data_IF_653681210406
#
_entry.id   IF_653681210406
#
_cell.length_a   1.000
_cell.length_b   1.000
_cell.length_c   1.000
_cell.angle_alpha   90.00
_cell.angle_beta   90.00
_cell.angle_gamma   90.00
#
_symmetry.space_group_name_H-M   'P 1'
#
loop_
_entity.id
_entity.type
_entity.pdbx_description
1 polymer ?
#
# COMPACT_ATOMS: atom_id res chain seq x y z
N UNK A 1 -7.89 -9.71 -31.34
CA UNK A 1 -7.66 -8.84 -30.31
C UNK A 1 -7.88 -7.37 -29.82
N UNK A 2 -8.49 -6.17 -31.02
CA UNK A 2 -9.05 -5.02 -30.48
C UNK A 2 -10.45 -5.67 -29.84
N UNK A 3 -11.01 -6.10 -30.82
CA UNK A 3 -12.69 -6.55 -29.81
C UNK A 3 -12.65 -6.87 -28.55
N UNK A 4 -11.72 -7.90 -28.18
CA UNK A 4 -11.21 -8.13 -26.62
C UNK A 4 -11.12 -7.38 -25.59
N UNK A 5 -10.07 -6.30 -26.17
CA UNK A 5 -9.61 -4.87 -25.50
C UNK A 5 -11.00 -4.55 -24.90
N UNK A 6 -11.66 -4.06 -25.96
CA UNK A 6 -12.77 -3.05 -25.82
C UNK A 6 -13.60 -3.75 -25.42
N UNK A 7 -13.93 -4.82 -24.79
CA UNK A 7 -14.86 -5.42 -24.01
C UNK A 7 -14.65 -5.62 -21.91
N UNK A 8 -13.35 -6.05 -22.18
CA UNK A 8 -12.59 -5.89 -20.89
C UNK A 8 -12.12 -5.11 -20.59
N UNK A 9 -11.94 -3.81 -21.10
CA UNK A 9 -10.79 -2.27 -20.60
C UNK A 9 -9.43 -2.52 -20.24
N UNK A 10 -9.03 -3.88 -21.33
CA UNK A 10 -7.27 -3.77 -21.10
C UNK A 10 -7.34 -4.90 -19.79
N UNK A 11 -8.13 -5.20 -19.01
CA UNK A 11 -7.50 -6.26 -17.60
C UNK A 11 -6.84 -7.40 -18.10
N UNK A 12 -7.03 -7.90 -19.12
CA UNK A 12 -6.01 -8.79 -19.91
C UNK A 12 -4.51 -8.73 -20.14
N UNK A 13 -4.69 -7.25 -20.15
CA UNK A 13 -3.58 -6.80 -20.94
C UNK A 13 -2.39 -6.55 -19.51
N UNK A 14 -3.00 -6.12 -18.37
CA UNK A 14 -1.98 -6.25 -17.33
C UNK A 14 -1.29 -7.86 -16.82
N UNK A 15 -2.05 -8.97 -17.61
CA UNK A 15 -1.23 -9.92 -17.33
C UNK A 15 -0.24 -10.16 -18.69
N UNK A 16 0.11 -8.97 -19.80
CA UNK A 16 0.30 -9.62 -20.92
C UNK A 16 2.32 -8.78 -20.99
N UNK A 17 2.74 -9.12 -21.52
CA UNK A 17 4.45 -8.63 -21.83
C UNK A 17 3.99 -7.32 -22.42
N UNK A 18 4.57 -6.35 -22.30
CA UNK A 18 4.33 -5.34 -23.02
C UNK A 18 5.22 -5.09 -24.44
N UNK A 19 6.14 -5.68 -24.38
CA UNK A 19 7.25 -5.82 -25.98
C UNK A 19 6.19 -6.23 -27.03
N UNK A 20 5.54 -7.71 -26.53
CA UNK A 20 4.75 -8.26 -27.02
C UNK A 20 3.58 -7.65 -27.57
N UNK A 21 2.94 -6.83 -26.77
CA UNK A 21 1.75 -6.47 -27.17
C UNK A 21 2.38 -5.13 -28.39
N UNK A 22 3.27 -4.37 -27.50
CA UNK A 22 3.93 -3.43 -28.99
C UNK A 22 4.06 -3.51 -30.38
N UNK A 23 4.58 -5.09 -30.50
CA UNK A 23 4.94 -5.99 -31.27
C UNK A 23 3.87 -6.02 -32.34
N UNK A 24 2.62 -6.48 -31.63
CA UNK A 24 1.19 -6.86 -31.94
C UNK A 24 0.84 -5.28 -32.72
N UNK A 25 0.87 -4.75 -32.37
CA UNK A 25 0.22 -2.72 -32.25
C UNK A 25 0.96 -2.60 -33.71
N UNK A 26 2.56 -2.63 -33.74
CA UNK A 26 2.94 -2.38 -34.72
C UNK A 26 2.70 -3.38 -36.01
N UNK A 27 2.54 -3.98 -36.14
CA UNK A 27 2.39 -5.33 -37.32
C UNK A 27 0.61 -5.21 -37.61
N UNK A 28 0.00 -4.67 -36.93
CA UNK A 28 -1.58 -4.36 -36.98
C UNK A 28 -1.61 -3.31 -38.10
N UNK A 29 -2.38 -3.47 -39.37
CA UNK A 29 -2.45 -2.35 -40.45
C UNK A 29 -3.39 -1.06 -39.78
N UNK A 30 -2.64 -0.17 -39.93
CA UNK A 30 -3.26 1.45 -39.34
C UNK A 30 -4.93 1.49 -39.58
N UNK A 31 -5.66 0.74 -40.71
CA UNK A 31 -6.73 1.26 -41.09
C UNK A 31 -7.82 0.30 -40.50
N UNK A 32 -7.34 -0.92 -39.75
CA UNK A 32 -7.81 -2.09 -38.84
C UNK A 32 -7.83 -1.10 -37.00
N UNK A 33 -6.60 -0.16 -37.22
CA UNK A 33 -6.65 0.55 -35.38
C UNK A 33 -7.92 1.49 -35.34
N UNK A 34 -7.76 2.18 -36.71
CA UNK A 34 -8.53 3.74 -36.89
C UNK A 34 -10.39 3.07 -37.16
N UNK A 35 -10.62 1.62 -37.42
CA UNK A 35 -11.97 0.93 -37.24
C UNK A 35 -12.15 0.61 -35.48
N UNK A 36 -11.27 0.86 -34.91
CA UNK A 36 -11.54 0.32 -33.11
C UNK A 36 -11.15 1.73 -31.95
N UNK A 37 -11.18 2.74 -32.10
CA UNK A 37 -11.27 4.00 -31.54
C UNK A 37 -11.12 3.72 -30.07
N UNK A 38 -12.47 2.93 -29.45
CA UNK A 38 -12.43 2.43 -27.86
C UNK A 38 -10.93 1.57 -27.61
N UNK A 39 -10.71 0.73 -28.70
CA UNK A 39 -9.39 -0.32 -28.36
C UNK A 39 -8.15 0.95 -28.16
N UNK A 40 -7.91 1.78 -29.05
CA UNK A 40 -7.17 2.72 -28.99
C UNK A 40 -6.61 3.70 -27.38
N UNK A 41 -8.13 3.88 -27.22
CA UNK A 41 -7.87 4.47 -25.84
C UNK A 41 -7.52 3.62 -24.68
N UNK A 42 -7.55 2.35 -24.67
CA UNK A 42 -7.37 1.23 -23.54
C UNK A 42 -6.13 1.25 -23.60
N UNK A 43 -5.07 1.18 -25.35
CA UNK A 43 -4.19 1.01 -25.45
C UNK A 43 -3.24 2.13 -25.17
N UNK A 44 -3.75 3.68 -25.41
CA UNK A 44 -3.06 4.89 -24.57
C UNK A 44 -2.74 4.38 -23.13
N UNK A 45 -4.00 4.05 -22.12
CA UNK A 45 -4.21 3.65 -20.78
C UNK A 45 -3.01 2.92 -20.71
N UNK A 46 -2.88 1.93 -21.22
CA UNK A 46 -2.14 0.76 -21.04
C UNK A 46 -0.36 1.11 -21.45
N UNK A 47 0.00 1.80 -22.31
CA UNK A 47 1.18 2.49 -22.61
C UNK A 47 1.40 3.50 -21.35
N UNK A 48 0.64 4.62 -21.41
CA UNK A 48 0.89 5.17 -19.98
C UNK A 48 1.43 4.21 -18.72
N UNK A 49 1.12 3.34 -17.99
CA UNK A 49 0.92 2.46 -16.99
C UNK A 49 2.13 1.66 -17.07
N UNK A 50 2.90 1.55 -18.64
CA UNK A 50 4.15 1.02 -18.80
C UNK A 50 4.99 2.08 -19.41
N UNK A 51 5.04 3.46 -18.72
CA UNK A 51 5.87 4.46 -19.22
C UNK A 51 6.04 4.75 -20.57
N UNK A 52 5.21 3.95 -21.66
CA UNK A 52 5.52 4.43 -23.10
C UNK A 52 4.57 5.93 -23.23
N UNK A 53 5.04 6.98 -23.09
CA UNK A 53 4.39 7.83 -23.29
C UNK A 53 4.21 8.31 -24.64
N UNK A 54 5.86 8.24 -25.11
CA UNK A 54 5.69 8.26 -26.98
C UNK A 54 4.64 7.70 -27.70
N UNK A 55 4.55 6.41 -27.64
CA UNK A 55 3.78 5.64 -27.83
C UNK A 55 1.99 5.73 -27.95
N UNK A 56 2.11 6.28 -26.36
CA UNK A 56 0.82 6.74 -26.13
C UNK A 56 0.49 7.76 -26.70
N UNK A 57 1.29 8.97 -27.35
CA UNK A 57 0.87 10.06 -27.97
C UNK A 57 0.73 9.99 -29.15
N UNK A 58 1.03 8.51 -30.11
CA UNK A 58 1.32 8.26 -31.32
C UNK A 58 -0.36 7.65 -31.20
N UNK A 59 -0.61 7.02 -30.50
CA UNK A 59 -1.95 6.31 -30.42
C UNK A 59 -3.32 7.47 -30.34
N UNK A 60 -2.64 8.45 -29.08
CA UNK A 60 -3.94 9.52 -29.27
C UNK A 60 -3.82 10.26 -30.87
N UNK A 61 -2.87 10.76 -31.77
CA UNK A 61 -2.88 10.91 -32.94
C UNK A 61 -3.34 10.33 -33.48
N UNK A 62 -3.40 8.89 -33.82
CA UNK A 62 -4.38 7.95 -34.54
C UNK A 62 -5.75 8.13 -33.94
N UNK A 63 -6.16 8.04 -32.86
CA UNK A 63 -7.20 8.31 -32.28
C UNK A 63 -8.37 9.73 -33.22
N UNK A 64 -7.44 10.64 -32.81
CA UNK A 64 -8.05 12.12 -33.43
C UNK A 64 -8.22 12.09 -35.48
N UNK A 65 -7.32 11.29 -35.84
CA UNK A 65 -7.28 11.08 -37.27
C UNK A 65 -8.34 10.21 -37.50
N UNK A 66 -8.64 8.43 -36.34
CA UNK A 66 -9.74 8.01 -36.78
C UNK A 66 -11.38 8.54 -36.20
N UNK A 67 -11.42 9.87 -35.97
CA UNK A 67 -12.48 10.13 -35.61
C UNK A 67 -12.86 11.41 -36.53
N UNK A 68 -11.54 11.88 -37.23
CA UNK A 68 -12.28 12.90 -38.46
C UNK A 68 -12.41 11.80 -39.75
N UNK A 69 -11.70 10.85 -40.01
CA UNK A 69 -11.93 9.91 -40.94
C UNK A 69 -13.25 9.21 -41.04
N UNK A 70 -14.04 9.11 -39.97
CA UNK A 70 -15.40 8.91 -39.31
C UNK A 70 -16.65 9.66 -39.18
N UNK A 71 -16.42 10.81 -40.48
CA UNK A 71 -18.23 11.58 -40.40
C UNK A 71 -19.30 11.02 -39.99
N UNK A 72 -19.49 10.06 -40.56
CA UNK A 72 -20.84 9.37 -39.90
C UNK A 72 -21.06 9.06 -38.32
N UNK A 73 -19.69 8.90 -37.72
CA UNK A 73 -20.50 8.68 -36.10
C UNK A 73 -21.18 9.80 -35.83
N UNK A 74 -22.14 9.41 -34.91
CA UNK A 74 -22.75 10.54 -34.28
C UNK A 74 -22.25 11.31 -33.21
N UNK A 75 -22.41 12.51 -33.35
CA UNK A 75 -21.56 14.08 -32.62
C UNK A 75 -21.21 13.81 -31.46
N UNK A 76 -22.72 12.59 -30.48
CA UNK A 76 -22.36 11.95 -28.83
C UNK A 76 -21.40 10.99 -28.72
N UNK A 77 -21.27 10.15 -29.85
CA UNK A 77 -20.05 9.50 -29.88
C UNK A 77 -18.87 9.87 -29.87
N UNK A 78 -18.39 10.75 -30.71
CA UNK A 78 -17.46 11.77 -30.70
C UNK A 78 -16.67 12.21 -29.82
N UNK A 79 -17.73 12.81 -28.98
CA UNK A 79 -17.76 13.54 -27.66
C UNK A 79 -17.51 12.25 -26.78
N UNK A 80 -18.05 11.26 -26.92
CA UNK A 80 -17.02 10.42 -25.53
C UNK A 80 -15.76 9.86 -25.83
N UNK A 81 -15.82 10.10 -27.28
CA UNK A 81 -14.35 9.71 -27.26
C UNK A 81 -13.16 10.50 -26.87
N UNK A 82 -13.66 11.89 -27.59
CA UNK A 82 -12.95 12.90 -27.13
C UNK A 82 -12.79 12.70 -26.00
N UNK A 83 -14.01 13.13 -25.18
CA UNK A 83 -13.52 12.94 -23.59
C UNK A 83 -12.96 12.00 -22.17
N UNK A 84 -12.86 10.63 -23.42
CA UNK A 84 -12.35 9.75 -22.82
C UNK A 84 -11.13 9.72 -22.92
N UNK A 85 -10.48 10.34 -23.99
CA UNK A 85 -9.34 10.62 -24.14
C UNK A 85 -8.59 12.12 -23.50
N UNK A 86 -9.22 12.84 -23.25
CA UNK A 86 -8.83 13.79 -22.15
C UNK A 86 -8.83 12.83 -20.72
N UNK A 87 -9.50 12.44 -20.23
CA UNK A 87 -9.63 11.57 -19.12
C UNK A 87 -8.21 10.80 -18.89
N UNK A 88 -7.43 9.96 -19.99
CA UNK A 88 -6.71 9.43 -20.29
C UNK A 88 -5.20 10.44 -20.01
N UNK A 89 -5.47 11.44 -20.70
CA UNK A 89 -4.24 12.32 -20.97
C UNK A 89 -3.89 13.48 -19.32
N UNK A 90 -5.11 13.24 -18.51
CA UNK A 90 -5.01 13.71 -17.30
C UNK A 90 -4.04 12.89 -16.41
N UNK A 91 -4.30 11.50 -16.86
CA UNK A 91 -2.86 10.53 -15.77
C UNK A 91 -1.36 11.41 -15.89
N UNK A 92 -1.40 12.06 -17.35
CA UNK A 92 0.67 12.70 -17.74
C UNK A 92 0.71 13.78 -16.44
N UNK A 93 -0.40 14.32 -15.89
CA UNK A 93 -0.84 15.11 -14.82
C UNK A 93 -0.15 14.63 -13.58
N UNK A 94 -0.21 13.21 -13.18
CA UNK A 94 -0.37 12.27 -12.52
C UNK A 94 -0.67 12.70 -10.96
N UNK A 95 0.08 13.45 -9.92
CA UNK A 95 -0.34 13.56 -8.56
C UNK A 95 -0.74 15.00 -8.61
N UNK A 96 -1.23 15.81 -9.36
CA UNK A 96 -1.06 17.45 -9.71
C UNK A 96 -2.73 16.97 -9.86
N UNK A 97 -3.79 17.13 -8.33
CA UNK A 97 -5.39 16.66 -8.67
C UNK A 97 -6.13 17.83 -9.47
N UNK A 98 -5.55 18.80 -9.40
CA UNK A 98 -5.93 20.08 -9.94
C UNK A 98 -5.55 20.33 -11.38
N UNK A 99 -4.35 19.68 -11.48
CA UNK A 99 -4.33 19.75 -13.50
C UNK A 99 -4.86 18.91 -14.03
N UNK A 100 -5.33 17.62 -13.25
CA UNK A 100 -6.26 16.45 -13.75
C UNK A 100 -7.05 16.63 -13.70
N UNK A 101 -8.19 17.24 -12.90
CA UNK A 101 -9.75 17.98 -12.69
C UNK A 101 -9.37 18.99 -13.83
N UNK A 102 -9.08 19.82 -14.40
CA UNK A 102 -9.22 20.61 -15.52
C UNK A 102 -10.04 19.55 -16.80
N UNK A 103 -8.94 18.41 -16.91
CA UNK A 103 -9.14 17.82 -17.94
C UNK A 103 -10.42 16.71 -18.21
N UNK A 104 -10.56 16.04 -16.63
CA UNK A 104 -12.00 15.40 -16.28
C UNK A 104 -13.22 16.64 -16.30
N UNK A 105 -13.09 17.84 -15.77
CA UNK A 105 -14.30 18.87 -16.49
C UNK A 105 -14.07 19.16 -17.49
N UNK A 106 -13.18 19.24 -18.76
CA UNK A 106 -13.24 19.01 -20.42
C UNK A 106 -14.15 17.57 -20.00
N UNK A 107 -13.94 16.33 -20.06
CA UNK A 107 -14.41 15.40 -20.35
C UNK A 107 -16.15 15.15 -20.11
N UNK A 108 -16.08 16.19 -18.87
CA UNK A 108 -16.99 15.82 -18.23
C UNK A 108 -18.25 16.75 -18.98
N UNK A 109 -18.06 17.56 -19.95
CA UNK A 109 -19.02 18.33 -20.74
C UNK A 109 -18.94 17.84 -22.09
N UNK A 110 -18.30 16.73 -22.81
CA UNK A 110 -18.42 15.84 -23.99
C UNK A 110 -18.73 14.83 -23.94
N UNK A 111 -18.40 14.07 -22.74
CA UNK A 111 -19.40 12.57 -22.11
C UNK A 111 -20.54 12.66 -21.78
N UNK A 112 -21.53 11.73 -22.83
CA UNK A 112 -22.72 11.60 -22.67
C UNK A 112 -22.85 9.88 -21.49
N UNK A 113 -22.20 9.59 -21.47
CA UNK A 113 -21.87 8.24 -20.67
C UNK A 113 -20.39 7.96 -19.65
N UNK A 114 -20.10 7.55 -18.92
CA UNK A 114 -18.85 7.14 -17.97
C UNK A 114 -17.85 6.56 -19.06
N UNK A 115 -16.75 6.39 -18.77
CA UNK A 115 -15.97 6.15 -19.34
C UNK A 115 -15.75 4.45 -19.54
N UNK A 116 -15.71 3.55 -20.43
CA UNK A 116 -15.82 2.57 -21.40
C UNK A 116 -13.93 1.86 -20.89
N UNK A 117 -13.17 2.38 -21.37
CA UNK A 117 -11.77 2.77 -21.04
C UNK A 117 -11.36 2.15 -19.57
N UNK A 118 -11.81 2.62 -18.67
CA UNK A 118 -11.66 2.62 -17.43
C UNK A 118 -12.60 1.88 -16.63
N UNK A 119 -12.47 0.65 -15.53
CA UNK A 119 -13.72 -0.35 -15.42
C UNK A 119 -13.83 0.44 -13.35
N UNK A 120 -14.79 0.86 -13.01
CA UNK A 120 -15.00 1.88 -11.79
C UNK A 120 -14.45 0.96 -10.74
N UNK A 121 -14.64 -0.76 -10.74
CA UNK A 121 -13.97 -1.28 -9.63
C UNK A 121 -12.62 -1.49 -9.86
N UNK A 122 -11.89 -0.75 -10.71
CA UNK A 122 -10.21 -1.65 -11.11
C UNK A 122 -9.54 -1.13 -9.81
N UNK A 123 -7.80 -0.57 -10.48
CA UNK A 123 -7.01 -0.33 -9.38
C UNK A 123 -7.02 0.92 -10.13
N UNK A 124 -7.03 1.61 -8.66
CA UNK A 124 -7.29 3.10 -8.68
C UNK A 124 -5.35 3.94 -7.78
N UNK A 125 -4.91 3.38 -6.86
CA UNK A 125 -3.78 3.49 -6.30
C UNK A 125 -2.60 3.62 -6.61
N UNK A 126 -2.48 2.72 -8.46
CA UNK A 126 -1.49 1.98 -8.59
C UNK A 126 -0.03 1.04 -8.27
N UNK A 127 -1.24 0.69 -6.87
CA UNK A 127 -0.64 -0.73 -6.21
C UNK A 127 0.17 -0.13 -4.68
N UNK A 128 -0.32 1.27 -4.40
CA UNK A 128 -0.17 2.41 -3.34
C UNK A 128 -1.15 1.62 -2.09
N UNK A 129 -0.61 1.18 -1.17
CA UNK A 129 -1.20 1.02 0.09
C UNK A 129 -1.75 2.40 0.64
N UNK A 130 -1.50 3.59 -0.06
CA UNK A 130 -2.10 4.82 1.06
C UNK A 130 -1.88 5.79 -0.31
N UNK A 131 -3.47 6.61 -0.09
CA UNK A 131 -3.68 7.83 -1.35
C UNK A 131 -2.39 8.78 -0.94
N UNK A 132 -2.62 9.32 0.58
CA UNK A 132 -1.55 10.59 0.83
C UNK A 132 -0.48 10.59 0.47
N UNK A 133 0.37 9.20 0.18
CA UNK A 133 1.81 9.36 -0.11
C UNK A 133 1.81 9.07 -1.44
N UNK A 134 0.83 9.09 -2.53
CA UNK A 134 0.54 9.49 -3.60
C UNK A 134 0.33 10.97 -4.33
N UNK A 135 -0.04 11.73 -3.37
CA UNK A 135 -0.50 13.04 -3.55
C UNK A 135 0.04 13.86 -2.75
N UNK A 136 0.54 13.65 -1.76
CA UNK A 136 1.36 15.02 -0.81
C UNK A 136 2.66 14.92 -1.30
N UNK A 137 2.99 15.94 -2.13
CA UNK A 137 3.80 16.43 -3.40
C UNK A 137 5.22 17.34 -2.97
N UNK A 138 4.59 18.40 -1.83
CA UNK A 138 5.64 19.28 -1.20
C UNK A 138 5.38 19.38 0.24
N UNK A 139 6.04 19.68 1.08
CA UNK A 139 6.20 19.83 2.38
C UNK A 139 5.35 21.38 2.91
N UNK A 140 4.39 21.44 3.14
CA UNK A 140 3.68 22.49 3.76
C UNK A 140 2.12 23.00 2.50
N UNK A 141 2.33 21.50 2.07
CA UNK A 141 1.09 21.75 1.27
C UNK A 141 -0.20 21.33 1.75
N UNK A 142 -0.16 20.44 2.55
CA UNK A 142 -1.39 19.02 2.70
C UNK A 142 -2.56 19.68 2.82
N UNK A 143 -2.61 20.93 3.47
CA UNK A 143 -4.09 21.60 3.97
C UNK A 143 -4.72 22.08 2.15
N UNK A 144 -3.78 22.27 0.78
CA UNK A 144 -4.06 23.08 -0.03
C UNK A 144 -4.41 21.31 -1.06
N UNK A 145 -4.12 20.87 -0.67
CA UNK A 145 -3.73 18.86 -1.42
C UNK A 145 -5.22 18.22 -1.13
N UNK A 146 -5.46 18.27 0.05
CA UNK A 146 -6.28 17.68 0.88
C UNK A 146 -8.02 18.64 0.06
N UNK A 147 -7.95 19.74 0.32
CA UNK A 147 -8.45 20.95 -0.77
C UNK A 147 -9.05 20.63 -1.95
N UNK A 148 -8.12 21.07 -2.38
CA UNK A 148 -7.83 19.84 -4.17
C UNK A 148 -8.70 18.76 -4.33
N UNK A 149 -8.79 17.62 -3.15
CA UNK A 149 -8.97 16.18 -3.37
C UNK A 149 -9.99 16.26 -3.37
N UNK A 150 -11.10 16.90 -2.27
CA UNK A 150 -12.27 16.76 -2.30
C UNK A 150 -12.62 17.81 -2.88
N UNK A 151 -12.45 18.82 -4.09
CA UNK A 151 -13.20 19.56 -4.30
C UNK A 151 -13.11 18.55 -6.06
N UNK A 152 -12.30 18.30 -6.41
CA UNK A 152 -11.43 17.77 -7.74
C UNK A 152 -12.26 16.00 -8.08
N UNK A 153 -12.13 15.61 -6.97
CA UNK A 153 -12.51 14.17 -6.99
C UNK A 153 -14.17 13.67 -7.45
N UNK A 154 -14.94 14.64 -7.20
CA UNK A 154 -16.60 14.58 -7.83
C UNK A 154 -16.57 14.25 -9.29
N UNK A 155 -15.88 15.51 -10.12
CA UNK A 155 -15.67 15.44 -11.07
C UNK A 155 -15.17 14.16 -12.10
N UNK A 156 -14.00 13.42 -11.62
CA UNK A 156 -13.66 12.74 -11.92
C UNK A 156 -14.82 10.93 -11.41
N UNK A 157 -15.23 10.93 -10.78
CA UNK A 157 -16.25 9.99 -10.19
C UNK A 157 -17.50 9.93 -11.29
N UNK A 158 -17.95 11.11 -11.34
CA UNK A 158 -18.84 11.03 -12.70
C UNK A 158 -18.56 10.88 -13.95
N UNK A 159 -17.31 10.75 -14.61
CA UNK A 159 -16.88 10.28 -15.67
C UNK A 159 -16.38 8.96 -15.81
N UNK A 160 -16.29 8.43 -14.77
CA UNK A 160 -15.97 7.24 -14.32
C UNK A 160 -16.71 6.01 -14.01
N UNK A 161 -18.00 6.94 -13.65
CA UNK A 161 -18.80 5.71 -12.51
C UNK A 161 -18.45 5.18 -11.17
N UNK A 162 -18.03 6.32 -10.85
CA UNK A 162 -17.42 6.32 -9.28
C UNK A 162 -15.87 5.34 -8.81
N UNK A 163 -15.19 5.21 -10.06
CA UNK A 163 -13.61 4.40 -9.90
C UNK A 163 -12.91 5.50 -8.90
N UNK A 164 -12.87 4.79 -7.92
CA UNK A 164 -11.62 5.59 -6.84
C UNK A 164 -12.72 6.13 -5.45
N UNK A 165 -13.71 6.10 -5.32
CA UNK A 165 -14.67 6.89 -4.31
C UNK A 165 -14.11 6.57 -3.46
N UNK A 166 -14.32 7.61 -2.41
CA UNK A 166 -13.81 7.30 -1.06
C UNK A 166 -12.01 7.85 -0.78
N UNK A 167 -11.84 7.98 -2.35
CA UNK A 167 -10.27 8.43 -2.09
C UNK A 167 -9.75 9.94 -1.00
N UNK A 168 -10.79 11.06 -1.47
CA UNK A 168 -10.98 11.87 -0.62
C UNK A 168 -10.61 11.81 1.25
N UNK A 169 -11.84 10.78 1.57
CA UNK A 169 -12.13 10.47 2.56
C UNK A 169 -10.81 9.56 3.56
N UNK A 170 -10.02 8.60 2.87
CA UNK A 170 -9.43 7.88 3.56
C UNK A 170 -7.87 9.25 3.20
N UNK A 171 -7.57 9.59 2.30
CA UNK A 171 -6.42 10.87 2.31
C UNK A 171 -6.49 12.12 3.36
N UNK A 172 -8.15 12.13 3.78
CA UNK A 172 -8.01 13.04 5.29
C UNK A 172 -7.81 12.40 6.44
N UNK A 173 -8.06 11.35 6.16
CA UNK A 173 -8.10 10.35 7.18
C UNK A 173 -6.49 9.91 7.56
N UNK A 174 -5.66 9.83 6.44
CA UNK A 174 -4.40 9.73 6.76
C UNK A 174 -3.55 10.67 7.18
N UNK A 175 -4.12 11.96 6.76
CA UNK A 175 -3.51 13.37 7.02
C UNK A 175 -3.62 13.24 8.78
N UNK A 176 -4.90 13.38 9.39
CA UNK A 176 -4.99 13.41 10.40
C UNK A 176 -3.88 12.23 11.50
N UNK A 177 -4.21 11.26 10.91
CA UNK A 177 -3.49 9.78 12.04
C UNK A 177 -2.03 10.71 11.57
N UNK A 178 -1.18 11.39 10.69
CA UNK A 178 -0.06 11.66 10.50
C UNK A 178 0.12 12.87 11.31
N UNK A 179 -0.73 13.35 11.57
CA UNK A 179 -0.80 14.77 12.69
C UNK A 179 -0.94 14.23 14.07
N UNK A 180 -1.22 12.95 14.06
CA UNK A 180 -1.32 12.43 15.30
C UNK A 180 -2.96 13.11 16.36
N UNK A 181 -3.36 13.33 15.32
CA UNK A 181 -5.16 13.55 15.41
C UNK A 181 -5.73 12.03 15.60
N UNK A 182 -6.22 11.59 16.10
CA UNK A 182 -6.08 9.86 16.29
C UNK A 182 -7.98 10.13 16.49
N UNK A 183 -8.48 10.65 16.58
CA UNK A 183 -10.02 10.46 16.92
C UNK A 183 -10.35 10.67 15.56
N UNK A 184 -9.79 11.97 15.00
CA UNK A 184 -10.23 12.21 13.95
C UNK A 184 -10.27 11.29 12.41
N UNK A 185 -8.86 11.04 12.91
CA UNK A 185 -8.64 9.83 11.70
C UNK A 185 -9.44 8.57 11.80
N UNK A 186 -10.02 7.94 13.06
CA UNK A 186 -11.11 6.91 13.08
C UNK A 186 -12.66 7.23 12.61
N UNK A 187 -12.85 8.62 12.90
CA UNK A 187 -13.89 9.06 12.28
C UNK A 187 -13.98 9.04 10.58
N UNK A 188 -12.50 10.06 10.10
CA UNK A 188 -13.27 9.69 8.97
C UNK A 188 -12.65 8.42 8.00
N UNK A 189 -11.81 7.36 8.63
CA UNK A 189 -11.74 6.12 7.88
C UNK A 189 -13.10 5.15 8.02
N UNK A 190 -13.65 5.73 9.22
CA UNK A 190 -14.82 5.15 9.15
C UNK A 190 -16.02 5.69 8.16
N UNK A 191 -15.83 7.23 8.23
CA UNK A 191 -16.70 7.51 7.11
C UNK A 191 -15.49 6.69 5.22
N UNK A 192 -14.63 6.64 5.65
CA UNK A 192 -14.11 6.18 4.60
C UNK A 192 -14.75 4.45 3.59
N UNK A 193 -14.50 3.82 4.77
CA UNK A 193 -15.11 2.26 4.63
C UNK A 193 -17.05 2.47 4.58
N UNK A 194 -17.57 3.57 5.28
CA UNK A 194 -19.23 3.63 4.85
C UNK A 194 -19.52 4.41 3.22
N UNK A 195 -18.62 4.99 3.00
CA UNK A 195 -18.66 5.45 1.42
C UNK A 195 -18.66 4.32 0.41
N UNK A 196 -17.64 3.50 0.26
CA UNK A 196 -17.41 2.12 -0.18
C UNK A 196 -18.04 1.50 0.17
N UNK A 197 -18.76 1.07 0.70
CA UNK A 197 -19.50 -0.18 1.16
C UNK A 197 -20.77 -0.15 0.36
N UNK A 198 -20.81 -1.41 -0.66
CA UNK A 198 -22.07 -1.83 -1.46
C UNK A 198 -20.47 -1.77 -3.05
N UNK A 199 -20.16 -0.59 -3.23
CA UNK A 199 -19.71 -0.12 -4.23
C UNK A 199 -18.57 -0.34 -4.68
N UNK A 200 -17.78 -2.18 -4.37
CA UNK A 200 -17.11 -2.24 -5.19
C UNK A 200 -15.49 -1.83 -5.10
N UNK A 201 -15.15 -0.91 -4.63
CA UNK A 201 -14.05 -0.22 -4.00
C UNK A 201 -13.04 -1.28 -3.21
N UNK A 202 -12.61 -1.67 -3.74
CA UNK A 202 -12.11 -2.59 -3.10
C UNK A 202 -9.87 -2.49 -3.02
N UNK A 203 -9.92 -1.75 -3.62
CA UNK A 203 -8.51 -1.01 -3.95
C UNK A 203 -8.44 0.38 -3.03
N UNK A 204 -9.22 1.14 -2.67
CA UNK A 204 -9.27 2.00 -1.75
C UNK A 204 -9.94 1.79 -0.39
N UNK A 205 -10.35 0.19 -0.03
CA UNK A 205 -10.89 -0.40 1.03
C UNK A 205 -9.17 -1.09 1.78
N UNK A 206 -8.58 -1.64 0.55
CA UNK A 206 -6.89 -1.81 1.32
C UNK A 206 -6.15 -0.99 1.49
N UNK A 207 -6.40 0.50 1.10
CA UNK A 207 -5.87 1.60 1.64
C UNK A 207 -6.61 1.84 2.68
N UNK A 208 -7.87 2.07 3.07
CA UNK A 208 -8.24 2.32 4.12
C UNK A 208 -7.68 0.73 5.43
N UNK A 209 -7.79 -0.34 5.28
CA UNK A 209 -7.12 -1.25 5.72
C UNK A 209 -5.75 -0.93 5.96
N UNK A 210 -4.88 -0.57 5.17
CA UNK A 210 -3.14 -0.15 5.65
C UNK A 210 -3.97 1.04 6.80
N UNK A 211 -4.34 2.05 7.36
CA UNK A 211 -4.22 3.08 8.10
C UNK A 211 -5.09 2.81 8.58
N UNK A 212 -5.94 1.62 9.13
CA UNK A 212 -6.55 0.92 10.20
C UNK A 212 -5.76 0.52 10.87
N UNK A 213 -4.76 -0.93 10.41
CA UNK A 213 -3.61 -1.14 10.93
C UNK A 213 -2.13 -0.59 11.29
N UNK A 214 -1.90 0.68 10.93
CA UNK A 214 -1.18 1.95 11.63
C UNK A 214 -1.75 2.42 12.84
N UNK A 215 -3.07 2.65 12.74
CA UNK A 215 -3.64 3.31 13.99
C UNK A 215 -3.68 2.42 15.00
N UNK A 216 -3.97 1.29 14.61
CA UNK A 216 -4.09 0.08 15.67
C UNK A 216 -2.53 -0.15 16.61
N UNK A 217 -1.61 0.46 16.19
CA UNK A 217 -0.18 0.51 16.81
C UNK A 217 -0.35 1.24 17.81
N UNK A 218 -1.48 2.68 17.51
CA UNK A 218 -1.25 4.05 18.42
C UNK A 218 -2.06 4.30 19.45
N UNK A 219 -3.45 3.41 18.99
CA UNK A 219 -4.59 3.63 19.79
C UNK A 219 -5.26 2.01 19.48
N UNK A 220 -6.23 1.60 20.81
CA UNK A 220 -7.31 0.93 20.58
C UNK A 220 -8.42 1.18 19.83
N UNK A 221 -8.45 0.14 18.76
CA UNK A 221 -9.46 0.21 17.58
C UNK A 221 -10.16 -1.32 17.33
N UNK A 222 -11.41 -1.11 17.34
CA UNK A 222 -12.15 -2.67 16.84
C UNK A 222 -11.44 -3.34 15.85
N UNK A 223 -11.10 -4.02 15.33
CA UNK A 223 -10.50 -4.89 14.36
C UNK A 223 -11.66 -5.74 13.04
N UNK A 224 -11.89 -4.50 12.35
CA UNK A 224 -13.10 -4.96 11.35
C UNK A 224 -12.99 -6.64 10.62
N UNK A 225 -11.70 -7.08 10.24
CA UNK A 225 -11.24 -8.46 9.69
C UNK A 225 -9.85 -9.25 10.32
N UNK A 226 -9.45 -10.01 10.67
CA UNK A 226 -8.03 -10.85 10.53
C UNK A 226 -7.50 -10.72 9.53
N UNK A 227 -6.22 -10.41 9.47
CA UNK A 227 -5.55 -11.07 8.45
C UNK A 227 -5.94 -12.00 7.11
N UNK A 228 -6.28 -13.04 8.35
CA UNK A 228 -6.19 -14.67 7.99
C UNK A 228 -7.24 -14.40 6.91
N UNK A 229 -8.55 -14.21 7.47
CA UNK A 229 -9.98 -13.56 6.88
C UNK A 229 -9.37 -12.53 5.57
N UNK A 230 -9.21 -11.79 5.43
CA UNK A 230 -8.72 -10.53 4.75
C UNK A 230 -8.74 -11.09 3.45
N UNK A 231 -7.03 -11.55 4.05
CA UNK A 231 -6.26 -12.67 2.91
C UNK A 231 -7.11 -14.25 1.95
N UNK A 232 -8.04 -14.69 2.61
CA UNK A 232 -8.97 -15.82 1.94
C UNK A 232 -9.91 -15.30 1.25
N UNK A 233 -10.85 -13.60 1.89
CA UNK A 233 -11.37 -12.95 0.84
C UNK A 233 -10.50 -12.61 -0.60
N UNK A 234 -9.64 -12.27 -0.47
CA UNK A 234 -8.76 -11.39 -1.55
C UNK A 234 -8.17 -12.69 -2.45
N UNK A 235 -7.63 -14.02 -1.90
CA UNK A 235 -7.46 -15.10 -2.53
C UNK A 235 -8.91 -15.64 -3.87
N UNK A 236 -10.00 -15.14 -3.18
CA UNK A 236 -11.28 -15.53 -4.00
C UNK A 236 -11.61 -15.06 -5.38
N UNK A 237 -10.84 -13.39 -5.16
CA UNK A 237 -11.32 -12.48 -6.14
C UNK A 237 -10.12 -12.71 -7.13
N UNK A 238 -9.15 -13.46 -7.29
CA UNK A 238 -8.18 -13.91 -8.13
C UNK A 238 -7.30 -12.24 -8.99
N UNK A 239 -7.32 -11.68 -8.04
CA UNK A 239 -6.44 -10.27 -8.11
C UNK A 239 -5.27 -9.96 -7.65
N UNK A 240 -4.12 -10.50 -8.62
CA UNK A 240 -2.98 -10.28 -7.49
C UNK A 240 -2.08 -8.66 -7.51
N UNK A 241 -2.82 -7.84 -8.19
CA UNK A 241 -2.48 -6.28 -7.26
C UNK A 241 -3.19 -6.32 -6.17
N UNK A 242 -4.28 -6.51 -5.95
CA UNK A 242 -4.88 -6.64 -4.57
C UNK A 242 -4.23 -7.03 -3.81
N UNK A 243 -3.87 -8.54 -3.59
CA UNK A 243 -3.02 -9.18 -3.14
C UNK A 243 -1.47 -8.30 -2.52
N UNK A 244 -0.79 -7.80 -3.53
CA UNK A 244 0.16 -7.47 -3.39
C UNK A 244 0.04 -6.19 -2.65
N UNK A 245 -0.97 -5.25 -2.67
CA UNK A 245 -1.64 -3.68 -1.52
C UNK A 245 -1.55 -4.72 -0.04
N UNK A 246 -2.48 -5.66 0.17
CA UNK A 246 -2.59 -6.73 1.36
C UNK A 246 -0.85 -6.94 1.36
N UNK A 247 -0.28 -7.86 1.03
CA UNK A 247 0.83 -8.00 1.25
C UNK A 247 1.91 -6.55 1.95
N UNK A 248 1.86 -5.75 1.38
CA UNK A 248 2.62 -4.88 1.68
C UNK A 248 1.88 -3.59 2.83
N UNK A 249 0.71 -4.11 2.98
CA UNK A 249 -0.19 -3.87 4.64
C UNK A 249 0.85 -4.86 5.69
N UNK A 250 0.46 -5.91 5.49
CA UNK A 250 0.81 -7.24 6.77
C UNK A 250 2.07 -6.79 6.84
N UNK A 251 3.04 -6.52 6.29
CA UNK A 251 4.71 -6.94 5.77
C UNK A 251 4.97 -5.65 6.65
N UNK A 252 4.47 -4.13 6.49
CA UNK A 252 4.74 -3.07 7.40
C UNK A 252 4.39 -3.08 8.81
N UNK A 253 2.92 -3.54 8.75
CA UNK A 253 2.29 -4.03 10.21
C UNK A 253 3.45 -4.75 11.27
N UNK A 254 3.95 -5.77 10.67
CA UNK A 254 4.56 -7.08 11.39
C UNK A 254 5.98 -6.44 11.22
N UNK A 255 6.93 -5.77 10.35
CA UNK A 255 7.62 -4.85 10.42
C UNK A 255 7.89 -4.01 11.53
N UNK A 256 6.50 -3.06 11.76
CA UNK A 256 6.95 -2.23 12.93
C UNK A 256 6.27 -3.31 14.31
N UNK A 257 6.14 -4.27 14.58
CA UNK A 257 6.08 -4.85 15.58
C UNK A 257 7.20 -5.67 15.92
N UNK A 258 7.84 -6.02 14.56
CA UNK A 258 8.97 -6.42 15.21
C UNK A 258 8.92 -8.04 15.21
N UNK A 259 7.82 -8.44 14.50
CA UNK A 259 7.26 -10.04 14.23
C UNK A 259 7.72 -10.26 12.75
N UNK A 260 9.00 -10.64 12.30
CA UNK A 260 9.76 -10.81 11.12
C UNK A 260 9.12 -12.24 10.53
N UNK A 261 8.50 -12.82 11.45
CA UNK A 261 8.02 -14.93 10.92
C UNK A 261 6.80 -14.44 10.25
N UNK A 262 6.26 -13.59 10.79
CA UNK A 262 4.59 -12.84 10.16
C UNK A 262 4.79 -12.28 8.91
N UNK A 263 5.76 -11.89 8.56
CA UNK A 263 5.79 -10.75 7.58
C UNK A 263 5.62 -11.87 6.43
N UNK A 264 4.78 -11.25 5.21
CA UNK A 264 4.78 -12.27 4.03
C UNK A 264 6.02 -12.30 3.37
N UNK A 265 6.04 -13.77 2.75
CA UNK A 265 7.28 -14.12 2.24
C UNK A 265 8.06 -13.74 1.06
N UNK A 266 6.96 -13.00 0.34
CA UNK A 266 7.89 -12.06 -0.78
C UNK A 266 8.27 -10.77 -0.39
N UNK A 267 8.48 -10.21 1.02
CA UNK A 267 8.64 -9.14 1.65
C UNK A 267 9.59 -9.93 2.56
N UNK A 268 9.38 -10.80 3.15
CA UNK A 268 10.91 -11.58 3.89
C UNK A 268 11.83 -11.75 3.00
N UNK A 269 11.74 -12.74 2.36
CA UNK A 269 12.97 -13.11 1.08
C UNK A 269 12.77 -12.15 0.63
N UNK A 270 12.65 -10.65 0.40
CA UNK A 270 12.75 -9.77 -1.10
C UNK A 270 12.74 -10.22 -1.94
N UNK A 271 11.72 -11.19 -2.47
CA UNK A 271 11.77 -11.22 -4.12
C UNK A 271 10.43 -10.41 -4.70
N UNK A 272 10.59 -9.13 -4.10
CA UNK A 272 9.46 -8.32 -5.04
C UNK A 272 9.51 -8.16 -6.26
N UNK A 273 10.86 -8.37 -6.98
CA UNK A 273 11.11 -8.41 -8.68
C UNK A 273 10.68 -9.39 -9.25
N UNK A 274 10.21 -10.65 -8.60
CA UNK A 274 9.05 -11.59 -9.05
C UNK A 274 7.50 -11.32 -9.65
N UNK A 275 7.28 -9.77 -9.19
CA UNK A 275 5.92 -9.52 -8.98
C UNK A 275 5.89 -8.05 -10.06
N UNK A 276 4.70 -7.64 -10.09
CA UNK A 276 4.61 -6.64 -11.16
C UNK A 276 4.32 -5.41 -10.30
N UNK A 277 4.99 -4.59 -10.09
CA UNK A 277 4.50 -3.39 -9.70
C UNK A 277 4.69 -2.29 -10.34
N UNK A 278 3.00 -1.83 -10.64
CA UNK A 278 3.64 -0.47 -11.42
C UNK A 278 4.11 0.97 -10.87
N UNK A 279 5.01 1.09 -11.93
CA UNK A 279 5.94 2.22 -11.45
C UNK A 279 5.54 3.33 -10.88
N UNK A 280 4.29 3.93 -10.61
CA UNK A 280 3.72 5.24 -9.75
C UNK A 280 3.84 4.58 -8.34
N UNK A 281 3.31 3.09 -7.86
CA UNK A 281 2.99 2.30 -6.86
C UNK A 281 4.15 1.85 -6.28
N UNK A 282 5.47 2.06 -7.09
CA UNK A 282 6.77 1.11 -6.56
C UNK A 282 7.50 1.59 -5.38
N UNK A 283 7.83 3.14 -5.22
CA UNK A 283 8.31 3.98 -4.19
C UNK A 283 7.84 3.96 -2.86
N UNK A 284 6.55 3.44 -2.78
CA UNK A 284 5.66 3.15 -1.59
C UNK A 284 6.03 1.47 -0.99
N UNK A 285 5.92 0.92 -1.95
CA UNK A 285 6.17 -0.62 -2.04
C UNK A 285 7.19 -0.88 -1.65
N UNK A 286 8.37 -0.11 -2.08
CA UNK A 286 9.74 0.00 -1.82
C UNK A 286 10.48 0.45 -0.49
N UNK A 287 9.28 1.22 0.08
CA UNK A 287 9.40 1.96 1.99
C UNK A 287 9.00 1.05 2.42
N UNK A 288 8.05 0.78 2.60
CA UNK A 288 7.78 -0.96 3.25
C UNK A 288 8.74 -1.73 2.97
N UNK A 289 9.25 -2.06 1.84
CA UNK A 289 10.50 -2.81 2.12
C UNK A 289 11.66 -2.55 2.82
N UNK A 290 11.64 -1.47 2.84
CA UNK A 290 12.98 -0.92 3.41
C UNK A 290 12.37 -0.94 5.40
N UNK A 291 11.61 -0.71 5.47
CA UNK A 291 10.90 -1.20 7.24
C UNK A 291 10.84 -2.49 7.76
N UNK A 292 10.62 -3.77 6.59
CA UNK A 292 11.10 -5.28 6.53
C UNK A 292 12.74 -5.28 6.69
N UNK A 293 13.48 -4.73 5.66
CA UNK A 293 15.22 -4.80 6.05
C UNK A 293 15.36 -4.07 7.81
N UNK A 294 14.84 -2.89 8.01
CA UNK A 294 14.57 -2.45 9.26
C UNK A 294 14.62 -3.71 10.28
N UNK A 295 13.79 -3.82 10.30
CA UNK A 295 13.14 -5.28 11.22
C UNK A 295 14.22 -6.16 11.17
N UNK A 296 14.53 -6.08 10.45
CA UNK A 296 15.26 -7.67 10.45
C UNK A 296 17.00 -7.27 10.28
N UNK A 297 17.41 -6.24 10.73
CA UNK A 297 18.85 -5.51 11.16
C UNK A 297 19.41 -5.05 9.72
N UNK A 298 18.84 -5.37 8.49
CA UNK A 298 19.62 -5.16 7.08
C UNK A 298 20.02 -3.91 6.98
N UNK A 299 20.56 -3.15 8.13
CA UNK A 299 20.62 -1.72 8.09
C UNK A 299 21.37 -1.17 6.58
N UNK A 300 22.66 -1.66 6.53
CA UNK A 300 23.48 -1.40 5.60
C UNK A 300 22.45 -1.88 4.19
N UNK A 301 21.44 -2.28 3.74
CA UNK A 301 21.08 -2.43 2.65
C UNK A 301 20.20 -1.42 2.60
N UNK A 302 19.50 -0.62 4.12
CA UNK A 302 18.51 0.63 3.80
C UNK A 302 18.96 1.77 3.11
N UNK A 303 20.58 1.31 4.12
CA UNK A 303 21.60 2.64 3.31
C UNK A 303 21.37 2.34 1.95
N UNK A 304 22.04 2.07 1.28
CA UNK A 304 22.73 1.48 0.40
C UNK A 304 21.43 1.63 -0.83
N UNK A 305 20.15 1.60 -0.57
CA UNK A 305 19.48 2.12 -1.66
C UNK A 305 18.50 3.18 -1.41
N UNK A 306 18.93 4.08 -0.38
CA UNK A 306 18.74 5.55 0.09
C UNK A 306 18.52 6.75 -1.23
N UNK A 307 19.62 6.35 -1.47
CA UNK A 307 19.96 7.88 -2.76
C UNK A 307 18.92 7.45 -4.21
N UNK A 308 19.03 6.13 -4.39
CA UNK A 308 18.03 5.40 -5.87
C UNK A 308 16.70 5.65 -5.82
N UNK A 309 16.14 5.24 -4.42
CA UNK A 309 14.96 5.29 -3.73
C UNK A 309 14.23 6.85 -3.58
N UNK A 310 15.30 8.06 -3.39
CA UNK A 310 14.78 9.30 -2.97
C UNK A 310 14.93 10.63 -4.18
N UNK A 311 15.65 9.67 -4.85
CA UNK A 311 15.99 10.30 -6.63
C UNK A 311 14.70 9.81 -7.08
N UNK A 312 13.64 8.35 -7.25
CA UNK A 312 12.17 8.27 -7.34
C UNK A 312 11.41 9.00 -7.07
N UNK A 313 11.34 9.50 -5.85
CA UNK A 313 10.37 9.70 -5.41
C UNK A 313 10.71 11.66 -5.59
N UNK A 314 11.87 11.73 -5.76
CA UNK A 314 11.67 13.28 -6.96
C UNK A 314 11.24 13.78 -8.21
N UNK A 315 11.77 12.63 -9.01
CA UNK A 315 10.80 12.48 -10.12
C UNK A 315 9.66 12.50 -10.31
N UNK A 316 9.11 11.66 -8.91
CA UNK A 316 7.58 11.87 -8.78
C UNK A 316 6.80 12.47 -7.78
N UNK A 317 7.64 13.63 -7.37
CA UNK A 317 7.43 14.20 -6.47
C UNK A 317 6.25 13.98 -5.26
N UNK A 318 6.86 13.02 -4.89
CA UNK A 318 6.28 11.89 -3.11
C UNK A 318 7.38 12.28 -2.24
N UNK A 319 6.67 13.80 -1.86
CA UNK A 319 7.09 14.40 -0.52
C UNK A 319 7.12 13.63 0.78
N UNK A 320 6.25 12.76 1.13
CA UNK A 320 6.13 11.94 2.29
C UNK A 320 6.71 10.70 2.08
N UNK A 321 6.46 9.67 1.11
CA UNK A 321 7.11 8.87 0.77
C UNK A 321 8.88 8.91 1.02
N UNK A 322 9.13 10.06 0.24
CA UNK A 322 10.78 10.76 0.93
C UNK A 322 11.05 10.78 2.15
N UNK A 323 10.02 11.39 3.15
CA UNK A 323 10.18 11.65 4.54
C UNK A 323 10.56 10.22 5.36
N UNK A 324 9.79 9.44 5.24
CA UNK A 324 9.81 8.60 5.27
C UNK A 324 10.98 7.31 5.27
N UNK A 325 11.51 7.41 3.86
CA UNK A 325 12.62 6.53 3.45
C UNK A 325 14.07 7.81 4.21
N UNK A 326 13.98 8.73 4.74
CA UNK A 326 14.96 9.26 5.31
C UNK A 326 14.71 9.39 6.31
N UNK A 327 14.04 8.85 6.67
CA UNK A 327 13.94 8.74 8.49
C UNK A 327 14.07 7.34 8.44
N UNK A 328 13.94 6.29 7.88
CA UNK A 328 14.04 4.53 7.52
C UNK A 328 15.80 4.55 7.28
N UNK A 329 16.64 5.69 6.51
CA UNK A 329 17.83 6.00 6.51
C UNK A 329 18.41 5.84 8.08
N UNK A 330 18.39 7.36 8.34
CA UNK A 330 18.27 7.66 9.99
C UNK A 330 18.09 7.12 10.72
N UNK A 331 17.41 5.80 11.15
CA UNK A 331 17.33 4.86 11.82
C UNK A 331 18.18 4.12 11.50
N UNK A 332 18.57 3.85 10.37
CA UNK A 332 19.75 2.73 9.90
C UNK A 332 21.44 3.32 9.89
N UNK A 333 21.60 4.55 10.50
CA UNK A 333 22.70 4.76 10.30
C UNK A 333 22.57 4.97 11.91
N UNK A 334 21.74 5.73 12.81
CA UNK A 334 21.35 5.18 14.35
C UNK A 334 21.82 3.50 15.11
N UNK A 335 21.23 2.90 14.15
CA UNK A 335 21.59 0.94 14.48
C UNK A 335 23.22 0.85 14.47
N UNK A 336 24.15 1.51 13.46
CA UNK A 336 24.77 1.33 13.18
C UNK A 336 26.15 2.06 14.10
N UNK A 337 25.56 2.71 14.78
CA UNK A 337 26.51 3.89 15.74
C UNK A 337 26.92 5.13 15.14
N UNK A 338 26.41 5.33 14.10
CA UNK A 338 26.95 6.71 13.22
C UNK A 338 25.87 7.45 13.19
N UNK A 339 26.13 8.16 14.54
CA UNK A 339 25.41 9.19 14.87
C UNK A 339 25.01 10.30 14.27
N UNK A 340 25.90 11.05 13.68
CA UNK A 340 26.68 11.75 12.87
C UNK A 340 25.32 12.14 11.78
N UNK A 341 25.64 11.35 10.76
CA UNK A 341 24.87 11.23 9.83
C UNK A 341 23.38 10.70 10.14
N UNK A 342 22.70 10.09 11.49
CA UNK A 342 21.41 9.77 11.98
C UNK A 342 20.74 11.50 12.42
N UNK A 343 21.58 12.33 12.59
CA UNK A 343 21.38 13.28 13.37
C UNK A 343 20.89 14.46 12.50
N UNK A 344 21.63 14.44 11.30
CA UNK A 344 21.87 15.37 9.85
C UNK A 344 20.18 14.75 9.02
N UNK A 345 20.29 13.69 9.00
CA UNK A 345 18.76 13.15 8.25
C UNK A 345 17.68 13.72 8.85
N UNK A 346 18.01 13.22 10.43
CA UNK A 346 16.80 13.48 11.30
C UNK A 346 16.03 14.82 11.08
N UNK A 347 17.85 15.94 11.75
CA UNK A 347 17.02 17.17 11.50
C UNK A 347 16.67 18.02 10.40
N UNK A 348 16.91 17.29 8.76
CA UNK A 348 15.90 18.00 7.43
C UNK A 348 14.99 17.35 7.40
N UNK A 349 14.57 16.31 8.05
CA UNK A 349 13.29 15.38 8.23
C UNK A 349 12.38 16.04 9.04
N UNK A 350 12.78 17.04 10.19
CA UNK A 350 12.10 17.37 11.00
C UNK A 350 11.46 18.74 10.11
N UNK A 351 12.74 19.20 10.05
CA UNK A 351 12.02 20.50 8.59
C UNK A 351 11.53 20.33 7.93
N UNK A 352 11.07 19.14 7.16
CA UNK A 352 10.52 18.93 6.01
C UNK A 352 8.77 18.31 6.59
N UNK A 353 8.92 18.32 8.00
CA UNK A 353 7.56 17.67 9.07
C UNK A 353 6.90 18.37 9.46
N UNK A 354 7.79 19.74 9.76
CA UNK A 354 7.01 20.99 10.68
C UNK A 354 5.84 21.58 9.77
N UNK A 355 6.07 22.05 8.66
CA UNK A 355 5.08 22.68 8.18
C UNK A 355 3.41 22.16 8.09
N UNK A 356 3.44 20.53 8.11
CA UNK A 356 2.19 19.76 8.13
C UNK A 356 1.98 18.90 9.35
N UNK A 357 2.65 19.84 10.21
CA UNK A 357 3.20 18.99 11.42
C UNK A 357 2.49 17.32 11.43
N UNK A 358 3.64 16.72 10.55
CA UNK A 358 3.53 15.20 10.59
C UNK A 358 4.67 14.45 11.27
N UNK A 359 3.91 13.65 12.70
CA UNK A 359 4.57 13.30 13.60
C UNK A 359 4.96 11.69 13.23
N UNK A 360 3.94 11.11 12.81
CA UNK A 360 3.71 9.76 12.79
C UNK A 360 4.75 8.94 12.17
N UNK A 361 5.67 9.29 10.61
CA UNK A 361 6.84 8.50 10.06
C UNK A 361 8.24 8.46 11.24
N UNK A 362 8.22 9.38 12.47
CA UNK A 362 8.92 9.56 13.46
C UNK A 362 8.51 8.36 14.15
N UNK A 363 7.77 8.34 15.03
CA UNK A 363 6.91 7.87 16.05
C UNK A 363 6.73 6.24 15.50
N UNK A 364 6.50 5.79 14.67
CA UNK A 364 6.52 4.26 14.05
C UNK A 364 8.14 3.67 13.83
N UNK A 365 9.55 4.58 13.45
CA UNK A 365 10.75 4.60 13.59
C UNK A 365 10.97 4.75 15.05
N UNK A 366 10.40 5.06 16.08
CA UNK A 366 10.90 5.66 17.40
C UNK A 366 12.04 4.56 18.06
N UNK A 367 12.23 3.31 18.05
CA UNK A 367 12.77 2.51 18.47
C UNK A 367 14.01 2.60 18.47
N UNK A 368 13.89 2.61 16.97
CA UNK A 368 15.49 2.87 15.77
C UNK A 368 15.87 4.39 16.62
N UNK A 369 15.72 4.90 16.55
CA UNK A 369 15.69 6.85 16.69
C UNK A 369 15.89 7.81 17.84
N UNK A 370 15.24 7.02 19.17
CA UNK A 370 14.78 7.67 20.34
C UNK A 370 16.95 8.46 21.29
N UNK A 371 17.07 7.29 21.31
CA UNK A 371 18.52 8.22 21.44
C UNK A 371 19.02 8.91 20.35
N UNK A 372 18.44 9.51 19.36
CA UNK A 372 19.15 9.98 18.24
C UNK A 372 18.65 11.21 18.96
N UNK A 373 16.94 11.72 18.70
CA UNK A 373 16.45 12.64 18.94
C UNK A 373 16.50 12.97 20.33
N UNK A 374 16.90 12.28 21.63
CA UNK A 374 17.23 13.01 22.89
C UNK A 374 18.17 14.30 22.63
N UNK A 375 19.37 13.87 21.33
CA UNK A 375 20.27 14.78 21.52
C UNK A 375 20.45 15.55 20.26
N UNK A 376 19.47 15.92 20.17
CA UNK A 376 18.42 17.17 18.90
C UNK A 376 18.16 18.20 19.81
N UNK A 377 18.31 19.34 19.11
CA UNK A 377 17.47 20.84 19.55
C UNK A 377 15.75 20.33 19.86
N UNK A 378 15.67 21.09 20.90
CA UNK A 378 13.99 20.52 21.41
C UNK A 378 13.04 21.49 20.82
N UNK A 379 12.44 21.33 20.08
CA UNK A 379 11.19 21.69 19.41
C UNK A 379 9.60 21.30 19.78
N UNK A 380 8.58 21.86 20.04
CA UNK A 380 6.93 22.01 20.32
C UNK A 380 6.94 20.23 19.35
N UNK A 381 7.37 20.19 18.28
CA UNK A 381 6.88 18.86 16.98
C UNK A 381 7.87 17.97 17.77
N UNK A 382 9.26 18.22 18.27
CA UNK A 382 10.12 16.93 18.22
C UNK A 382 9.40 16.43 19.86
N UNK A 383 8.99 17.62 20.83
CA UNK A 383 8.27 16.79 21.86
C UNK A 383 7.56 16.42 21.76
N UNK A 384 6.28 16.49 20.61
CA UNK A 384 5.45 16.03 20.65
C UNK A 384 5.65 14.65 20.05
N UNK A 385 6.29 14.29 19.59
CA UNK A 385 6.46 13.21 18.37
C UNK A 385 7.54 12.30 19.54
N UNK A 386 8.52 12.83 20.73
CA UNK A 386 8.66 11.98 21.66
C UNK A 386 7.74 11.32 22.40
N UNK A 387 7.02 12.60 22.90
CA UNK A 387 5.54 11.91 23.83
C UNK A 387 4.64 10.53 23.31
N UNK A 388 4.48 10.91 21.82
CA UNK A 388 3.54 9.87 21.24
C UNK A 388 4.24 8.46 20.67
N UNK A 389 5.75 8.40 20.83
CA UNK A 389 6.92 7.82 20.25
C UNK A 389 6.54 6.39 21.52
N UNK A 390 6.78 6.83 22.96
CA UNK A 390 7.17 6.23 24.36
C UNK A 390 5.60 6.01 24.38
N UNK A 391 4.51 6.26 23.89
CA UNK A 391 3.11 5.99 24.14
C UNK A 391 3.05 4.38 22.84
N UNK A 392 3.75 4.46 21.55
CA UNK A 392 3.20 3.53 20.50
C UNK A 392 4.08 2.59 20.56
N UNK A 393 5.58 2.80 21.18
CA UNK A 393 6.38 1.61 21.80
C UNK A 393 5.72 0.75 22.96
N UNK A 394 5.18 1.50 23.67
CA UNK A 394 4.72 0.68 24.82
C UNK A 394 3.24 -0.29 24.71
N UNK A 395 2.45 0.70 23.96
CA UNK A 395 1.71 -0.45 22.91
C UNK A 395 1.57 -1.51 22.11
N UNK A 396 2.89 -1.26 21.05
CA UNK A 396 3.40 -2.22 20.20
C UNK A 396 3.88 -3.31 21.51
N UNK A 397 4.53 -3.02 22.78
CA UNK A 397 4.85 -4.74 23.56
C UNK A 397 3.59 -4.93 23.61
N UNK A 398 2.34 -4.37 23.88
CA UNK A 398 2.05 -4.97 24.68
C UNK A 398 0.75 -5.59 23.01
N UNK A 399 0.96 -5.26 22.19
CA UNK A 399 0.25 -6.09 20.66
C UNK A 399 1.29 -7.38 20.81
N UNK A 400 2.53 -7.28 20.40
CA UNK A 400 3.43 -8.28 20.41
C UNK A 400 3.60 -9.18 21.48
N UNK A 401 2.97 -8.98 22.43
CA UNK A 401 2.63 -9.73 23.92
C UNK A 401 1.59 -10.56 23.84
N UNK A 402 0.52 -10.30 23.18
CA UNK A 402 -0.99 -10.80 23.28
C UNK A 402 -1.16 -12.02 22.25
N UNK A 403 -1.29 -12.69 23.79
CA UNK A 403 -1.22 -14.47 23.11
C UNK A 403 -2.98 -14.63 22.27
N UNK A 404 -3.59 -14.88 22.10
CA UNK A 404 -4.84 -15.32 22.12
C UNK A 404 -5.24 -16.08 22.89
N UNK A 405 -6.46 -15.08 23.47
CA UNK A 405 -7.31 -15.87 24.70
C UNK A 405 -7.03 -17.11 25.04
N UNK A 406 -7.53 -18.15 23.78
CA UNK A 406 -7.41 -19.45 23.84
C UNK A 406 -6.12 -20.06 24.50
N UNK A 407 -4.95 -18.87 24.46
CA UNK A 407 -3.73 -19.76 24.47
C UNK A 407 -3.21 -18.56 26.07
N UNK A 408 -3.90 -18.04 26.32
CA UNK A 408 -3.12 -16.99 27.97
C UNK A 408 -3.04 -17.95 28.98
N UNK A 409 -3.45 -19.25 29.41
CA UNK A 409 -2.60 -20.32 30.36
C UNK A 409 -1.31 -20.74 29.99
N UNK A 410 -0.70 -20.89 28.91
CA UNK A 410 0.90 -20.89 28.64
C UNK A 410 1.78 -19.87 28.69
N UNK A 411 2.82 -20.75 29.41
CA UNK A 411 3.84 -19.71 30.11
C UNK A 411 4.71 -19.19 28.47
N UNK A 412 5.54 -18.01 28.82
CA UNK A 412 6.63 -17.39 27.43
C UNK A 412 7.01 -18.62 26.98
N UNK A 413 7.93 -19.56 27.51
CA UNK A 413 8.05 -20.53 26.67
C UNK A 413 7.38 -21.41 26.24
N UNK A 414 5.93 -21.94 26.67
CA UNK A 414 5.26 -22.67 26.11
C UNK A 414 4.63 -22.32 24.67
N UNK A 415 4.45 -20.68 24.77
CA UNK A 415 4.07 -20.05 23.70
C UNK A 415 4.76 -20.07 22.69
N UNK A 416 6.12 -19.72 23.16
CA UNK A 416 7.52 -19.86 21.82
C UNK A 416 7.47 -21.16 20.91
N UNK A 417 7.12 -22.66 21.70
CA UNK A 417 6.73 -24.06 21.48
C UNK A 417 5.93 -23.97 20.48
N UNK A 418 4.78 -23.08 20.77
CA UNK A 418 3.89 -23.43 20.03
C UNK A 418 4.08 -22.59 18.57
N UNK A 419 4.30 -21.54 18.56
CA UNK A 419 4.88 -20.74 17.61
C UNK A 419 5.75 -21.66 16.71
N UNK A 420 7.01 -22.29 17.09
CA UNK A 420 7.62 -23.19 15.98
C UNK A 420 7.29 -24.12 15.82
N UNK A 421 5.98 -25.12 16.44
CA UNK A 421 4.75 -26.23 16.01
C UNK A 421 4.12 -25.41 14.92
N UNK A 422 3.83 -24.67 14.59
CA UNK A 422 2.84 -23.56 13.87
C UNK A 422 3.73 -23.50 12.52
N UNK A 423 5.00 -22.99 12.98
CA UNK A 423 5.86 -22.86 11.53
C UNK A 423 6.24 -24.35 11.09
N UNK A 424 5.70 -25.26 11.25
CA UNK A 424 5.57 -26.53 11.24
C UNK A 424 7.75 -27.47 11.13
N UNK A 425 8.09 -26.53 12.05
CA UNK A 425 9.30 -27.33 12.90
C UNK A 425 8.88 -28.50 13.55
N UNK A 426 9.55 -30.00 13.17
CA UNK A 426 9.81 -31.13 14.21
C UNK A 426 10.73 -31.12 15.38
N UNK A 427 10.28 -31.69 16.44
CA UNK A 427 10.64 -31.42 17.84
C UNK A 427 12.34 -31.71 18.17
N UNK A 428 13.02 -32.05 16.84
CA UNK A 428 14.25 -31.73 16.84
C UNK A 428 15.18 -30.47 16.63
N UNK A 429 14.36 -30.18 15.51
CA UNK A 429 14.65 -28.93 14.87
C UNK A 429 14.28 -27.29 15.77
N UNK A 430 13.23 -27.58 16.51
CA UNK A 430 12.48 -26.49 17.91
C UNK A 430 13.33 -27.21 19.24
N UNK A 431 13.98 -27.60 19.07
CA UNK A 431 15.33 -28.65 20.48
C UNK A 431 16.26 -27.31 20.17
N UNK A 432 16.62 -27.63 19.17
CA UNK A 432 18.36 -26.92 18.38
C UNK A 432 17.95 -25.39 18.47
N UNK A 433 16.55 -24.94 17.98
CA UNK A 433 16.55 -23.42 18.30
C UNK A 433 16.27 -22.77 19.53
N UNK A 434 15.71 -23.73 20.30
CA UNK A 434 15.74 -23.53 21.98
C UNK A 434 16.35 -24.01 22.86
N UNK A 435 17.87 -24.62 22.54
CA UNK A 435 18.57 -24.85 22.93
C UNK A 435 18.28 -25.80 24.07
N UNK A 436 17.62 -26.91 24.11
CA UNK A 436 16.81 -27.73 24.84
C UNK A 436 16.98 -29.14 23.90
N UNK A 437 16.66 -30.20 25.26
CA UNK A 437 16.71 -31.63 24.87
C UNK A 437 15.51 -31.84 23.49
N UNK A 438 15.41 -32.61 23.34
CA UNK A 438 13.85 -33.38 22.13
C UNK A 438 13.59 -33.81 23.49
N UNK A 439 13.33 -34.23 24.07
CA UNK A 439 12.59 -34.79 25.28
C UNK A 439 12.08 -33.99 25.83
N UNK A 440 12.69 -32.75 26.45
CA UNK A 440 11.90 -31.54 26.95
C UNK A 440 11.15 -31.23 25.94
N UNK A 441 11.31 -31.01 25.20
CA UNK A 441 10.34 -30.47 23.59
C UNK A 441 9.21 -31.16 23.87
N UNK A 442 8.82 -32.34 23.77
CA UNK A 442 7.92 -33.57 24.41
C UNK A 442 7.46 -33.51 25.36
N UNK A 443 8.24 -33.09 26.03
CA UNK A 443 7.41 -33.03 27.73
C UNK A 443 6.64 -31.51 27.71
N UNK A 444 7.34 -29.94 27.40
CA UNK A 444 6.60 -29.08 26.91
C UNK A 444 5.51 -29.21 26.39
N UNK A 445 5.65 -30.00 25.01
CA UNK A 445 4.20 -29.66 24.00
C UNK A 445 2.84 -30.70 25.00
N UNK A 446 3.14 -32.16 25.45
CA UNK A 446 2.38 -32.55 26.72
C UNK A 446 1.73 -31.52 27.61
N UNK A 447 2.49 -30.87 28.17
CA UNK A 447 2.07 -29.88 28.97
C UNK A 447 1.07 -28.54 28.33
N UNK A 448 0.97 -28.23 26.77
CA UNK A 448 0.46 -27.30 26.64
C UNK A 448 -0.87 -27.76 25.97
N UNK A 449 -0.84 -29.16 25.73
CA UNK A 449 -1.89 -30.20 25.41
C UNK A 449 -2.58 -30.03 26.88
N UNK A 450 -2.10 -30.47 27.76
CA UNK A 450 -3.03 -30.52 28.91
C UNK A 450 -3.21 -29.14 29.83
N UNK A 451 -2.69 -28.06 29.60
CA UNK A 451 -3.33 -26.93 29.94
C UNK A 451 -4.37 -26.48 28.60
N UNK A 452 -4.89 -26.22 27.67
CA UNK A 452 -5.50 -26.57 27.09
C UNK A 452 -6.33 -27.17 26.21
N UNK A 453 -6.32 -28.35 27.39
CA UNK A 453 -7.40 -29.11 27.57
C UNK A 453 -8.01 -29.60 25.95
N UNK A 454 -6.96 -29.86 25.03
CA UNK A 454 -6.68 -30.97 23.75
C UNK A 454 -6.62 -31.83 24.05
N UNK A 455 -7.42 -32.70 23.51
CA UNK A 455 -7.71 -34.48 23.36
C UNK A 455 -7.96 -35.21 22.23
N UNK A 456 -7.59 -36.16 22.18
CA UNK A 456 -7.42 -36.76 21.09
C UNK A 456 -5.93 -37.64 20.64
N UNK A 457 -5.94 -38.20 19.28
CA UNK A 457 -4.69 -38.30 18.68
C UNK A 457 -3.46 -37.40 18.10
N UNK A 458 -2.32 -37.71 17.92
CA UNK A 458 -1.44 -36.56 17.80
C UNK A 458 -1.82 -35.65 16.74
N UNK A 459 -2.50 -36.27 15.36
CA UNK A 459 -2.80 -35.70 14.52
C UNK A 459 -4.03 -34.20 14.61
N UNK A 460 -5.10 -34.87 15.46
CA UNK A 460 -5.85 -34.13 16.29
C UNK A 460 -5.48 -33.00 17.17
N UNK A 461 -4.86 -33.69 17.89
CA UNK A 461 -4.29 -32.23 18.90
C UNK A 461 -3.61 -31.61 18.33
N UNK A 462 -2.71 -31.44 17.69
CA UNK A 462 -1.75 -31.11 16.37
C UNK A 462 -2.83 -29.85 15.76
N UNK A 463 -3.85 -30.20 15.26
CA UNK A 463 -4.99 -29.54 14.25
C UNK A 463 -5.62 -28.87 15.39
N UNK A 464 -5.90 -29.00 16.47
CA UNK A 464 -6.75 -27.84 17.85
C UNK A 464 -6.29 -27.10 18.08
N UNK A 465 -4.83 -27.38 18.06
CA UNK A 465 -3.67 -26.43 18.91
C UNK A 465 -3.87 -24.99 17.34
N UNK A 466 -3.17 -25.78 16.38
CA UNK A 466 -3.44 -24.93 15.04
C UNK A 466 -4.86 -23.81 15.24
N UNK A 467 -5.57 -24.32 15.02
CA UNK A 467 -7.18 -23.56 15.23
C UNK A 467 -7.13 -22.69 16.63
N UNK A 468 -6.59 -23.14 17.38
CA UNK A 468 -6.50 -22.17 18.55
C UNK A 468 -5.56 -20.57 18.27
N UNK A 469 -4.92 -21.16 17.61
CA UNK A 469 -3.89 -20.23 16.86
C UNK A 469 -4.70 -19.30 16.07
N UNK A 470 -5.02 -19.93 15.15
CA UNK A 470 -6.03 -19.33 13.96
C UNK A 470 -7.33 -18.39 14.52
N UNK A 471 -7.56 -18.53 16.09
CA UNK A 471 -8.60 -17.53 16.76
C UNK A 471 -7.34 -16.71 17.00
N UNK A 472 -6.99 -15.67 16.44
CA UNK A 472 -6.32 -14.97 16.73
C UNK A 472 -7.47 -13.63 16.26
N UNK A 473 -8.09 -13.41 17.49
CA UNK A 473 -9.15 -11.88 17.12
C UNK A 473 -8.46 -11.10 16.62
#
# INVERSE_FOLDING_TARGET
>A
MLRVIQKDAGILFASLNPQTVLSDIEACPVFVLKEHPLSILVLMRSMFNWRLIPEMMRMKELLLTAIAEHPELPEQEKGNLLGECDLILSFLMYNDISAMSRLHRSASKQMSRPAVSIQNVGGWSFGSPSVLMMYHREPGALKKELAEMEECMPHYYKITNGHGQGAEKIMSAEAYFLQGKFTDAQIALEQAYAQIEGNGQENIALCCDFLARRLSLCIETEERASFAARRAYLLKQHNTAWLNIFNATAAYYYALLGETEEIPEIFRTHTLFSVNILAPGKPMIEMVENQVYLAQGAYAKVIGRSEGLLAACAELQYALVALHLRIQTAAAYAMLGKTEEAQALLLQALQEAEPDEFLLPFVENYRYIKKTLEKLPQTPLLARIQRLGKASEQRQKQLSTHRPTSLAALTEREYEIVKLMASRLRNREIAEKLFLSEGSVKQYINQIYSKLQIEGDTHSKRKQLFQLLEEKT
#
